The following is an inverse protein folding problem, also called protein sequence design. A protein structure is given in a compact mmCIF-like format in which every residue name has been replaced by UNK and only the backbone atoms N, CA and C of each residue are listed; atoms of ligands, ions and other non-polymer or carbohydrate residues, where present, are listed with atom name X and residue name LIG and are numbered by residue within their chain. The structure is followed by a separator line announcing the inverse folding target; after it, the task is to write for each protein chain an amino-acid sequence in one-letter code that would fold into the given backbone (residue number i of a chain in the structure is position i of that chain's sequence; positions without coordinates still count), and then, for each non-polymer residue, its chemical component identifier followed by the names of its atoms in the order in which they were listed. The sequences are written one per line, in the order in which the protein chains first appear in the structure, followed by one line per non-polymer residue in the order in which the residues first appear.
data_IF_667283118046
#
_entry.id   IF_667283118046
#
_cell.length_a   1.000
_cell.length_b   1.000
_cell.length_c   1.000
_cell.angle_alpha   90.00
_cell.angle_beta   90.00
_cell.angle_gamma   90.00
#
_symmetry.space_group_name_H-M   'P 1'
#
loop_
_entity.id
_entity.type
_entity.pdbx_description
1 polymer ?
#
# COMPACT_ATOMS: atom_id res chain seq x y z
N UNK A 1 5.82 -3.72 30.40
CA UNK A 1 4.99 -3.97 29.60
C UNK A 1 5.29 -2.76 28.71
N UNK A 2 5.88 -2.31 27.64
CA UNK A 2 5.76 -1.47 26.79
C UNK A 2 5.39 -2.49 25.24
N UNK A 3 4.69 -2.88 25.30
CA UNK A 3 3.70 -3.94 25.21
C UNK A 3 3.26 -4.32 23.66
N UNK A 4 3.44 -5.58 23.38
CA UNK A 4 3.44 -6.52 22.47
C UNK A 4 2.71 -5.68 20.63
N UNK A 5 2.08 -5.13 21.20
CA UNK A 5 0.99 -4.28 19.97
C UNK A 5 1.61 -2.97 19.42
N UNK A 6 2.06 -2.73 20.33
CA UNK A 6 3.20 -1.54 19.58
C UNK A 6 4.64 -1.88 18.83
N UNK A 7 5.22 -3.19 19.41
CA UNK A 7 5.70 -3.78 18.42
C UNK A 7 5.31 -4.45 16.99
N UNK A 8 4.07 -4.98 17.44
CA UNK A 8 3.02 -5.26 16.07
C UNK A 8 2.99 -4.16 15.10
N UNK A 9 2.16 -2.59 15.63
CA UNK A 9 2.23 -2.06 14.30
C UNK A 9 3.43 -1.27 13.96
N UNK A 10 4.71 -1.11 14.80
CA UNK A 10 5.94 -1.05 14.29
C UNK A 10 6.27 -1.76 13.31
N UNK A 11 6.38 -2.85 12.98
CA UNK A 11 6.78 -3.73 11.92
C UNK A 11 5.82 -3.68 11.04
N UNK A 12 4.72 -3.48 11.29
CA UNK A 12 3.18 -3.85 9.87
C UNK A 12 3.56 -2.06 9.32
N UNK A 13 3.91 -1.32 10.30
CA UNK A 13 4.41 -0.08 9.60
C UNK A 13 5.51 -0.02 8.48
N UNK A 14 6.52 -0.54 8.88
CA UNK A 14 7.77 -0.94 8.51
C UNK A 14 7.75 -1.53 7.08
N UNK A 15 7.21 -2.95 7.47
CA UNK A 15 6.93 -3.84 6.32
C UNK A 15 6.15 -2.78 4.87
N UNK A 16 4.92 -2.19 5.38
CA UNK A 16 4.34 -1.93 4.29
C UNK A 16 4.90 -0.34 3.70
N UNK A 17 5.94 0.29 4.74
CA UNK A 17 6.67 1.35 3.89
C UNK A 17 7.90 0.73 2.60
N UNK A 18 7.96 -0.78 3.13
CA UNK A 18 9.15 -1.46 2.41
C UNK A 18 8.72 -2.09 1.25
N UNK A 19 7.22 -2.29 1.21
CA UNK A 19 6.30 -2.80 0.11
C UNK A 19 6.14 -1.43 -1.33
N UNK A 20 5.94 -0.05 -0.23
CA UNK A 20 5.50 1.16 -1.38
C UNK A 20 7.15 1.20 -1.63
N UNK A 21 8.08 1.47 -1.24
CA UNK A 21 9.21 1.68 -1.42
C UNK A 21 9.48 0.61 -3.11
N UNK A 22 9.78 -0.72 -2.64
CA UNK A 22 9.98 -1.75 -3.50
C UNK A 22 9.21 -1.08 -5.06
N UNK A 23 7.62 -0.54 -4.73
CA UNK A 23 6.97 -0.36 -6.03
C UNK A 23 7.55 0.56 -6.36
N UNK A 24 8.15 1.57 -6.41
CA UNK A 24 9.09 2.59 -6.93
C UNK A 24 9.93 2.80 -7.35
N UNK A 25 11.00 1.10 -6.82
CA UNK A 25 12.11 1.25 -7.22
C UNK A 25 12.01 0.04 -8.43
N UNK A 26 10.35 -0.32 -8.91
CA UNK A 26 9.73 -0.90 -10.25
C UNK A 26 10.54 -2.43 -9.72
N UNK A 27 10.08 -3.20 -8.65
CA UNK A 27 10.45 -4.34 -7.67
C UNK A 27 8.85 -5.07 -7.54
N UNK A 28 8.01 -5.19 -8.26
CA UNK A 28 6.57 -5.57 -7.72
C UNK A 28 6.73 -6.97 -7.08
N UNK A 29 7.29 -7.91 -7.88
CA UNK A 29 7.54 -9.34 -7.15
C UNK A 29 7.95 -9.32 -5.94
N UNK A 30 9.02 -8.58 -5.33
CA UNK A 30 9.73 -8.37 -4.16
C UNK A 30 8.67 -8.19 -3.14
N UNK A 31 8.08 -6.91 -4.14
CA UNK A 31 7.06 -6.09 -3.05
C UNK A 31 5.68 -6.96 -2.75
N UNK A 32 5.53 -8.47 -3.65
CA UNK A 32 4.51 -8.92 -3.05
C UNK A 32 4.93 -9.83 -2.25
N UNK A 33 6.01 -10.18 -2.32
CA UNK A 33 6.53 -11.33 -1.41
C UNK A 33 6.26 -10.75 -0.32
N UNK A 34 6.79 -9.53 0.30
CA UNK A 34 6.72 -8.74 1.54
C UNK A 34 5.19 -8.59 1.85
N UNK A 35 4.19 -8.00 1.42
CA UNK A 35 3.09 -7.57 1.59
C UNK A 35 2.12 -9.38 1.81
N UNK A 36 2.46 -10.05 1.50
CA UNK A 36 1.89 -11.72 1.55
C UNK A 36 2.39 -11.72 3.34
N UNK A 37 3.85 -11.89 3.69
CA UNK A 37 4.39 -12.01 4.67
C UNK A 37 3.57 -10.67 5.88
N UNK A 38 3.00 -9.86 5.23
CA UNK A 38 2.80 -8.98 5.83
C UNK A 38 1.26 -9.32 6.07
N UNK A 39 0.56 -9.43 5.17
CA UNK A 39 -1.10 -9.89 5.66
C UNK A 39 -0.67 -11.32 6.31
N UNK A 40 0.09 -12.18 6.78
CA UNK A 40 0.14 -13.03 7.91
C UNK A 40 0.47 -12.62 9.31
N UNK A 41 0.72 -11.31 9.25
CA UNK A 41 0.77 -10.63 10.96
C UNK A 41 -0.67 -11.04 11.64
N UNK A 42 -0.47 -11.18 12.54
CA UNK A 42 -1.61 -10.79 13.47
C UNK A 42 -1.77 -9.61 14.30
N UNK A 43 -1.88 -8.86 13.17
CA UNK A 43 -2.53 -7.29 13.81
C UNK A 43 -3.90 -7.27 14.42
N UNK A 44 -4.22 -6.69 14.87
CA UNK A 44 -5.37 -6.17 15.79
C UNK A 44 -6.38 -6.06 14.94
N UNK A 45 -7.22 -6.70 15.32
CA UNK A 45 -8.93 -6.01 14.13
C UNK A 45 -9.25 -4.57 14.27
N UNK A 46 -8.63 -4.17 14.97
CA UNK A 46 -9.09 -2.15 15.42
C UNK A 46 -8.18 -1.71 14.73
N UNK A 47 -7.05 -2.37 14.34
CA UNK A 47 -6.14 -1.52 13.34
C UNK A 47 -6.25 -1.25 11.56
N UNK A 48 -7.94 -0.45 11.90
CA UNK A 48 -8.34 -0.25 10.46
C UNK A 48 -7.03 0.75 9.36
N UNK A 49 -6.42 1.19 9.99
CA UNK A 49 -4.95 1.77 8.97
C UNK A 49 -4.57 1.09 8.38
N UNK A 50 -3.48 -0.22 9.06
CA UNK A 50 -2.86 -1.04 8.44
C UNK A 50 -4.23 -1.58 7.65
N UNK A 51 -5.28 -2.09 7.70
CA UNK A 51 -5.88 -3.01 6.60
C UNK A 51 -6.22 -1.81 5.16
N UNK A 52 -6.80 -0.58 5.47
CA UNK A 52 -6.62 0.16 4.56
C UNK A 52 -5.01 0.42 3.79
N UNK A 53 -4.09 0.51 4.20
CA UNK A 53 -3.01 0.50 3.56
C UNK A 53 -2.45 -0.52 2.75
N UNK A 54 -2.83 -2.20 3.64
CA UNK A 54 -3.13 -3.37 2.70
C UNK A 54 -4.04 -3.11 1.66
N UNK A 55 -4.88 -3.20 1.56
CA UNK A 55 -5.99 -2.87 0.82
C UNK A 55 -5.68 -1.74 -0.32
N UNK A 56 -4.93 -0.67 -0.31
CA UNK A 56 -4.01 0.20 -1.38
C UNK A 56 -3.12 -0.63 -2.08
N UNK A 57 -1.98 -1.38 -1.52
CA UNK A 57 -0.73 -1.74 -1.95
C UNK A 57 -1.40 -2.77 -2.93
N UNK A 58 -2.46 -3.60 -2.63
CA UNK A 58 -3.01 -4.66 -2.95
C UNK A 58 -3.24 -3.81 -4.85
N UNK A 59 -4.21 -2.73 -4.26
CA UNK A 59 -4.93 -2.23 -5.71
C UNK A 59 -3.50 -1.05 -6.53
N UNK A 60 -2.35 -0.77 -6.06
CA UNK A 60 -1.56 -0.62 -6.44
C UNK A 60 -0.39 -1.70 -7.64
N UNK A 61 -0.53 -2.86 -7.08
CA UNK A 61 -0.06 -4.12 -7.70
C UNK A 61 -1.05 -4.41 -8.63
N UNK A 62 -2.18 -4.76 -8.45
CA UNK A 62 -3.41 -5.38 -9.57
C UNK A 62 -3.14 -4.16 -10.59
N UNK A 63 -2.89 -2.88 -10.15
CA UNK A 63 -2.43 -1.46 -11.62
C UNK A 63 -1.35 -1.65 -12.45
N UNK A 64 -0.42 -2.03 -11.62
CA UNK A 64 1.11 -2.05 -12.61
C UNK A 64 0.94 -3.08 -13.21
N UNK A 65 0.36 -4.69 -12.65
CA UNK A 65 0.12 -5.82 -13.21
C UNK A 65 -0.89 -5.87 -13.92
N UNK A 66 -1.68 -4.91 -14.54
CA UNK A 66 -3.14 -4.83 -15.27
C UNK A 66 -3.57 -3.86 -16.38
N UNK A 67 -2.23 -2.76 -16.22
CA UNK A 67 -2.57 -0.92 -15.93
C UNK A 67 -4.08 -0.44 -16.00
N UNK A 68 -4.82 -1.53 -15.40
CA UNK A 68 -6.73 -0.75 -15.13
C UNK A 68 -6.57 0.15 -14.23
N UNK A 69 -6.79 1.12 -13.91
CA UNK A 69 -7.24 2.35 -13.45
C UNK A 69 -7.94 2.11 -12.34
N UNK A 70 -9.68 1.79 -12.78
CA UNK A 70 -10.59 1.43 -12.06
C UNK A 70 -10.65 0.62 -10.91
N UNK A 71 -10.41 -0.33 -10.59
CA UNK A 71 -10.03 -0.68 -9.40
C UNK A 71 -9.65 0.54 -8.14
N UNK A 72 -8.05 1.00 -8.56
CA UNK A 72 -7.26 2.31 -7.66
C UNK A 72 -8.53 2.94 -7.40
N UNK A 73 -9.14 3.53 -8.58
CA UNK A 73 -9.90 4.77 -8.23
C UNK A 73 -11.48 4.13 -7.97
N UNK A 74 -11.72 3.29 -7.57
CA UNK A 74 -12.85 3.10 -6.67
C UNK A 74 -12.34 2.73 -5.13
N UNK A 75 -11.09 2.14 -5.17
CA UNK A 75 -10.57 2.60 -4.05
C UNK A 75 -10.60 3.54 -3.05
N UNK A 76 -9.89 5.03 -3.92
CA UNK A 76 -9.66 6.09 -2.96
C UNK A 76 -11.36 6.83 -3.24
N UNK A 77 -12.45 6.69 -4.15
CA UNK A 77 -13.78 6.89 -4.53
C UNK A 77 -14.25 6.76 -2.20
N UNK A 78 -13.73 5.25 -2.27
CA UNK A 78 -14.38 4.58 -0.83
C UNK A 78 -13.82 5.23 0.10
N UNK A 79 -12.67 6.36 0.28
CA UNK A 79 -12.65 6.84 1.65
C UNK A 79 -13.35 8.30 1.78
N UNK A 80 -14.07 8.21 3.03
CA UNK A 80 -14.72 9.23 3.39
C UNK A 80 -14.08 10.78 4.08
N UNK A 81 -12.64 10.51 4.21
CA UNK A 81 -12.07 11.65 4.41
C UNK A 81 -10.83 12.15 3.61
N UNK A 82 -11.23 13.79 3.24
CA UNK A 82 -11.10 14.07 1.97
C UNK A 82 -9.60 14.63 2.05
N UNK A 83 -8.89 15.24 3.03
CA UNK A 83 -7.39 15.35 3.26
C UNK A 83 -6.65 13.62 3.45
N UNK A 84 -7.03 12.50 3.91
CA UNK A 84 -6.39 11.45 3.29
C UNK A 84 -6.86 10.87 1.92
N UNK A 85 -7.77 10.97 1.46
CA UNK A 85 -7.86 11.21 0.05
C UNK A 85 -7.50 11.57 -0.49
N UNK A 86 -6.63 12.94 -1.09
CA UNK A 86 -5.51 13.41 -1.75
C UNK A 86 -4.23 12.69 -1.14
N UNK A 87 -3.51 12.58 0.06
CA UNK A 87 -2.34 11.61 0.22
C UNK A 87 -2.60 10.95 -0.76
N UNK A 88 -3.65 9.77 -0.68
CA UNK A 88 -3.36 8.41 -1.16
C UNK A 88 -3.43 8.79 -2.89
N UNK A 89 -3.95 10.03 -3.10
CA UNK A 89 -4.59 9.96 -4.53
C UNK A 89 -3.05 10.50 -5.28
N UNK A 90 -2.07 11.19 -4.10
CA UNK A 90 -0.46 11.50 -4.06
C UNK A 90 -0.03 10.07 -4.31
N UNK A 91 -0.06 9.41 -3.56
CA UNK A 91 0.84 8.58 -3.80
C UNK A 91 0.87 7.39 -4.83
N UNK A 92 -0.50 7.48 -5.03
CA UNK A 92 -0.92 6.89 -6.43
C UNK A 92 -0.75 7.49 -7.91
N UNK A 93 -0.38 8.71 -7.95
CA UNK A 93 -0.08 9.60 -9.00
C UNK A 93 1.64 9.38 -9.34
N UNK A 94 2.17 9.19 -7.70
CA UNK A 94 3.39 8.70 -7.93
C UNK A 94 4.07 7.42 -8.75
N UNK A 95 3.53 6.52 -8.12
CA UNK A 95 3.54 4.81 -8.99
C UNK A 95 3.29 5.18 -10.49
N UNK A 96 1.58 5.37 -10.76
CA UNK A 96 1.35 5.64 -12.26
C UNK A 96 2.80 6.55 -13.16
N UNK A 97 3.28 7.60 -12.16
CA UNK A 97 4.57 7.94 -13.23
C UNK A 97 5.22 7.43 -13.61
N UNK A 98 5.78 6.79 -12.56
CA UNK A 98 6.93 5.75 -12.73
C UNK A 98 6.56 4.66 -13.46
N UNK A 99 5.34 4.17 -13.53
CA UNK A 99 5.47 2.84 -14.56
C UNK A 99 5.43 3.38 -16.20
N UNK A 100 4.58 4.67 -16.35
CA UNK A 100 3.95 5.09 -16.91
C UNK A 100 5.23 5.90 -17.90
N UNK A 101 6.16 6.58 -17.29
CA UNK A 101 6.90 7.70 -17.99
C UNK A 101 8.60 7.26 -17.56
N UNK A 102 9.11 6.29 -16.43
CA UNK A 102 10.23 6.07 -16.00
C UNK A 102 11.07 5.26 -16.82
N UNK A 103 11.02 5.34 -18.21
CA UNK A 103 11.89 5.00 -19.43
C UNK A 103 12.42 5.92 -19.55
N UNK A 104 13.47 6.97 -19.37
CA UNK A 104 14.57 7.38 -19.93
C UNK A 104 16.28 6.62 -19.45
#
# INVERSE_FOLDING_TARGET
MYDKKLVSVLVGNTLINAVFALLKEKQPDKARVILNVTCQLNFSQNDLLTKVRIKFMKALLNYIDTGKEYPIRQFLDSLEDGHLKESWVFAFLQIKNIYNHGNN
#
